data_IF_225566243345
#
_entry.id   IF_225566243345
#
_cell.length_a   1.000
_cell.length_b   1.000
_cell.length_c   1.000
_cell.angle_alpha   90.00
_cell.angle_beta   90.00
_cell.angle_gamma   90.00
#
_symmetry.space_group_name_H-M   'P 1'
#
loop_
_entity.id
_entity.type
_entity.pdbx_description
1 polymer ?
#
# COMPACT_ATOMS: atom_id res chain seq x y z
N UNK A 1 4.83 -22.72 32.96
CA UNK A 1 5.32 -21.30 33.26
C UNK A 1 5.44 -20.85 31.95
N UNK A 2 4.60 -19.98 31.28
CA UNK A 2 4.56 -19.34 29.90
C UNK A 2 5.42 -17.84 29.79
N UNK A 3 6.81 -18.04 29.64
CA UNK A 3 7.81 -17.23 29.25
C UNK A 3 6.55 -15.82 28.55
N UNK A 4 6.59 -14.79 29.29
CA UNK A 4 6.21 -13.18 28.31
C UNK A 4 7.24 -13.51 26.97
N UNK A 5 6.32 -13.58 26.18
CA UNK A 5 7.17 -12.77 24.98
C UNK A 5 7.48 -11.26 24.92
N UNK A 6 8.57 -11.24 24.67
CA UNK A 6 9.19 -9.85 25.09
C UNK A 6 8.24 -9.01 23.96
N UNK A 7 7.95 -8.05 23.98
CA UNK A 7 7.28 -7.15 23.48
C UNK A 7 7.91 -6.18 22.25
N UNK A 8 9.21 -6.53 22.14
CA UNK A 8 9.74 -5.87 21.13
C UNK A 8 11.11 -6.64 21.06
N UNK A 9 11.73 -7.11 19.80
CA UNK A 9 12.90 -8.16 19.37
C UNK A 9 12.91 -7.44 18.26
N UNK A 10 14.82 -7.28 18.27
CA UNK A 10 15.55 -6.44 17.15
C UNK A 10 15.05 -6.93 16.02
N UNK A 11 14.41 -7.57 15.84
CA UNK A 11 13.95 -8.60 14.25
C UNK A 11 13.09 -7.46 14.42
N UNK A 12 12.01 -7.09 14.88
CA UNK A 12 10.88 -6.27 14.72
C UNK A 12 11.27 -4.33 13.92
N UNK A 13 12.36 -4.06 13.99
CA UNK A 13 12.92 -2.76 13.55
C UNK A 13 12.98 -2.82 11.79
N UNK A 14 13.35 -4.54 11.59
CA UNK A 14 13.65 -4.22 10.12
C UNK A 14 12.24 -4.45 9.86
N UNK A 15 11.60 -5.57 9.91
CA UNK A 15 10.30 -5.53 10.12
C UNK A 15 9.36 -4.65 9.69
N UNK A 16 9.56 -3.38 10.72
CA UNK A 16 8.89 -1.95 10.67
C UNK A 16 9.68 -1.50 9.11
N UNK A 17 10.44 -0.66 9.22
CA UNK A 17 11.31 -0.33 8.01
C UNK A 17 10.95 -0.69 6.74
N UNK A 18 10.68 -2.21 6.46
CA UNK A 18 10.12 -3.10 5.57
C UNK A 18 9.07 -2.56 5.00
N UNK A 19 7.77 -2.86 6.17
CA UNK A 19 6.64 -2.30 5.78
C UNK A 19 6.28 -1.11 5.73
N UNK A 20 6.68 0.09 6.63
CA UNK A 20 7.05 1.28 6.30
C UNK A 20 7.62 1.74 4.98
N UNK A 21 8.72 1.20 4.34
CA UNK A 21 8.84 1.74 3.02
C UNK A 21 7.72 1.35 2.13
N UNK A 22 7.01 0.08 2.41
CA UNK A 22 6.07 -0.67 1.46
C UNK A 22 4.99 -0.01 1.00
N UNK A 23 4.29 0.38 2.56
CA UNK A 23 3.08 1.51 2.48
C UNK A 23 3.36 2.85 2.00
N UNK A 24 4.74 3.76 1.76
CA UNK A 24 4.92 5.05 1.69
C UNK A 24 5.07 4.66 0.23
N UNK A 25 6.03 3.28 -0.31
CA UNK A 25 5.90 3.60 -1.88
C UNK A 25 4.42 3.39 -2.55
N UNK A 26 3.25 2.46 -1.72
CA UNK A 26 2.03 2.48 -2.35
C UNK A 26 1.58 4.09 -2.51
N UNK A 27 1.77 4.81 -1.28
CA UNK A 27 0.77 6.01 -1.11
C UNK A 27 1.30 6.95 -2.76
N UNK A 28 2.66 6.57 -2.09
CA UNK A 28 3.76 7.33 -3.80
C UNK A 28 2.70 7.48 -5.39
N UNK A 29 2.71 5.80 -5.18
CA UNK A 29 2.78 5.03 -6.48
C UNK A 29 1.39 6.14 -6.99
N UNK A 30 0.14 5.48 -5.78
CA UNK A 30 -1.34 6.04 -5.59
C UNK A 30 -1.33 7.71 -6.05
N UNK A 31 -0.71 8.56 -5.11
CA UNK A 31 -0.54 10.34 -5.42
C UNK A 31 0.10 10.41 -7.54
N UNK A 32 1.01 9.05 -8.01
CA UNK A 32 1.69 9.57 -9.15
C UNK A 32 0.11 9.07 -10.16
N UNK A 33 -0.49 8.34 -9.71
CA UNK A 33 -1.66 7.74 -10.75
C UNK A 33 -2.30 8.81 -10.60
N UNK A 34 -3.00 9.53 -9.91
CA UNK A 34 -3.85 10.36 -9.72
C UNK A 34 -3.61 11.40 -9.98
N UNK A 35 -2.36 12.31 -10.10
CA UNK A 35 -1.75 13.73 -10.37
C UNK A 35 -1.76 13.38 -11.90
N UNK A 36 -0.57 12.70 -11.87
CA UNK A 36 -0.26 12.31 -13.58
C UNK A 36 -1.11 12.07 -14.68
N UNK A 37 -1.99 11.24 -14.62
CA UNK A 37 -2.79 10.37 -15.15
C UNK A 37 -4.04 11.13 -15.43
N UNK A 38 -4.72 11.04 -13.73
CA UNK A 38 -6.09 11.62 -13.77
C UNK A 38 -5.92 13.55 -14.19
N UNK A 39 -5.00 13.69 -13.77
CA UNK A 39 -4.82 15.60 -13.10
C UNK A 39 -5.06 16.04 -12.06
N UNK A 40 -5.72 15.33 -10.89
CA UNK A 40 -6.22 14.87 -9.79
C UNK A 40 -5.25 16.60 -9.25
N UNK A 41 -5.77 17.39 -8.27
CA UNK A 41 -5.29 18.29 -7.28
C UNK A 41 -4.36 17.60 -6.38
N UNK A 42 -2.91 18.15 -6.48
CA UNK A 42 -2.20 17.39 -5.82
C UNK A 42 -2.36 17.53 -4.11
N UNK A 43 -2.54 18.73 -4.19
CA UNK A 43 -2.89 19.22 -2.43
C UNK A 43 -4.30 18.46 -2.06
N UNK A 44 -5.10 18.26 -2.71
CA UNK A 44 -6.26 17.36 -2.36
C UNK A 44 -5.50 15.90 -1.88
N UNK A 45 -4.74 15.05 -2.70
CA UNK A 45 -4.59 14.16 -2.01
C UNK A 45 -3.58 14.25 -0.88
N UNK A 46 -2.49 15.16 -0.73
CA UNK A 46 -1.52 14.65 0.55
C UNK A 46 -2.49 15.26 1.92
N UNK A 47 -3.44 16.52 1.31
CA UNK A 47 -4.09 16.66 3.07
C UNK A 47 -5.53 15.92 3.08
N UNK A 48 -6.04 15.24 2.14
CA UNK A 48 -7.22 14.53 2.80
C UNK A 48 -7.01 12.92 2.57
N UNK A 49 -6.45 12.72 1.15
CA UNK A 49 -6.15 11.12 1.19
C UNK A 49 -5.79 9.90 1.94
N UNK A 50 -4.15 10.75 1.51
CA UNK A 50 -3.07 10.28 2.39
C UNK A 50 -3.49 10.09 4.08
N UNK A 51 -3.62 10.98 4.82
CA UNK A 51 -4.02 11.16 6.07
C UNK A 51 -5.19 10.07 6.59
N UNK A 52 -6.30 10.30 5.61
CA UNK A 52 -7.14 9.19 6.11
C UNK A 52 -6.53 7.31 5.87
N UNK A 53 -5.71 7.28 4.92
CA UNK A 53 -5.76 5.87 4.69
C UNK A 53 -4.15 5.65 5.78
N UNK A 54 -3.47 6.42 6.33
CA UNK A 54 -2.55 6.10 7.09
C UNK A 54 -3.06 6.15 8.14
N UNK A 55 -4.04 6.58 8.90
CA UNK A 55 -4.49 6.75 9.97
C UNK A 55 -5.82 5.05 9.80
N UNK A 56 -6.30 4.63 8.23
CA UNK A 56 -6.79 3.18 8.85
C UNK A 56 -5.83 1.90 8.75
N UNK A 57 -4.49 2.19 8.30
CA UNK A 57 -3.44 1.04 8.35
C UNK A 57 -3.14 1.46 10.18
N UNK A 58 -2.84 2.71 10.41
CA UNK A 58 -2.66 2.54 12.06
C UNK A 58 -3.37 1.89 12.84
N UNK A 59 -4.97 2.47 13.24
CA UNK A 59 -6.14 1.54 13.54
C UNK A 59 -6.07 0.17 13.67
N UNK A 60 -5.74 -0.37 12.35
CA UNK A 60 -5.35 -1.73 11.91
C UNK A 60 -4.52 -2.45 12.29
N UNK A 61 -3.18 -1.91 12.40
CA UNK A 61 -2.16 -2.61 13.56
C UNK A 61 -2.19 -2.62 14.71
N UNK A 62 -2.67 -1.47 15.17
CA UNK A 62 -3.20 -1.35 16.83
C UNK A 62 -4.37 -2.20 16.99
N UNK A 63 -5.25 -3.15 16.04
CA UNK A 63 -6.12 -3.82 16.41
C UNK A 63 -5.34 -5.34 16.39
N UNK A 64 -4.86 -5.66 15.47
CA UNK A 64 -4.37 -6.95 15.33
C UNK A 64 -2.95 -6.71 16.52
N UNK A 65 -2.02 -5.64 16.73
CA UNK A 65 -1.30 -5.84 17.91
C UNK A 65 -2.71 -6.19 18.74
N UNK A 66 -3.16 -5.77 19.07
CA UNK A 66 -4.49 -5.62 20.73
C UNK A 66 -4.69 -6.91 20.60
N UNK A 67 -5.11 -7.79 19.59
CA UNK A 67 -5.72 -8.95 19.35
C UNK A 67 -4.73 -10.58 19.98
N UNK A 68 -3.40 -10.18 19.55
CA UNK A 68 -2.42 -10.79 19.30
C UNK A 68 -1.72 -10.50 21.06
N UNK A 69 -1.58 -9.51 21.55
CA UNK A 69 -1.66 -9.39 23.16
C UNK A 69 -2.19 -10.34 23.96
N UNK A 70 -3.66 -10.45 23.74
CA UNK A 70 -4.92 -10.53 24.37
C UNK A 70 -5.16 -12.33 24.24
N UNK A 71 -5.10 -12.67 22.89
CA UNK A 71 -5.01 -14.04 22.25
C UNK A 71 -4.53 -15.26 23.08
N UNK A 72 -4.03 -15.05 24.08
CA UNK A 72 -3.00 -16.18 24.98
C UNK A 72 -2.89 -17.56 24.23
N UNK A 73 -2.56 -17.19 22.60
CA UNK A 73 -2.37 -18.44 21.40
C UNK A 73 -1.21 -17.47 21.21
N UNK A 74 -0.15 -18.56 20.64
CA UNK A 74 0.96 -18.14 19.99
C UNK A 74 -0.26 -17.39 18.37
N UNK A 75 -0.59 -16.25 18.19
CA UNK A 75 -1.11 -15.41 17.32
C UNK A 75 -0.02 -14.06 16.67
N UNK A 76 0.83 -13.95 15.60
CA UNK A 76 1.31 -13.22 15.16
C UNK A 76 0.64 -11.95 15.18
N UNK A 77 1.01 -10.78 15.31
CA UNK A 77 0.53 -9.88 14.91
C UNK A 77 0.69 -9.38 13.42
N UNK A 78 -0.03 -10.04 12.47
CA UNK A 78 0.08 -9.54 11.21
C UNK A 78 -0.12 -8.44 10.67
N UNK A 79 1.21 -7.84 10.15
CA UNK A 79 1.40 -6.19 10.34
C UNK A 79 0.39 -5.75 8.95
N UNK A 80 -0.52 -4.80 9.08
CA UNK A 80 -1.16 -4.29 8.28
C UNK A 80 -0.96 -3.25 6.99
N UNK A 81 -0.11 -4.17 6.05
CA UNK A 81 0.19 -2.97 4.83
C UNK A 81 -1.09 -2.79 3.90
N UNK A 82 -0.69 -1.69 3.20
CA UNK A 82 -2.13 -1.17 2.02
C UNK A 82 -1.85 -2.46 0.90
N UNK A 83 -2.88 -2.54 0.57
CA UNK A 83 -3.21 -3.78 -0.06
C UNK A 83 -3.06 -3.10 -1.66
N UNK A 84 -1.85 -3.11 -2.22
CA UNK A 84 -1.58 -2.68 -3.37
C UNK A 84 -2.01 -2.74 -5.11
N UNK A 85 -3.13 -4.06 -4.78
CA UNK A 85 -3.81 -4.35 -5.73
C UNK A 85 -4.81 -3.61 -5.68
N UNK A 86 -5.54 -3.44 -4.49
CA UNK A 86 -6.76 -2.50 -4.07
C UNK A 86 -6.82 -1.34 -4.45
N UNK A 87 -5.29 -0.59 -3.80
CA UNK A 87 -5.28 0.63 -3.43
C UNK A 87 -4.63 1.48 -5.40
N UNK A 88 -4.10 0.68 -6.32
CA UNK A 88 -3.85 0.79 -7.19
C UNK A 88 -5.07 0.39 -8.03
N UNK A 89 -5.87 -0.49 -8.17
CA UNK A 89 -7.23 -0.72 -8.94
C UNK A 89 -8.35 0.04 -8.58
N UNK A 90 -8.29 0.32 -7.82
CA UNK A 90 -9.43 1.58 -6.84
C UNK A 90 -8.71 2.91 -7.31
N UNK A 91 -7.57 3.18 -7.41
CA UNK A 91 -6.93 4.62 -8.19
C UNK A 91 -7.69 4.66 -9.93
N UNK A 92 -7.07 3.42 -10.42
CA UNK A 92 -7.51 3.43 -11.92
C UNK A 92 -8.56 3.16 -12.27
N UNK A 93 -9.24 2.12 -11.87
CA UNK A 93 -10.57 2.28 -11.67
C UNK A 93 -11.82 2.64 -11.34
N UNK A 94 -11.74 3.70 -10.31
CA UNK A 94 -12.88 4.27 -9.69
C UNK A 94 -12.82 5.51 -9.14
N UNK A 95 -11.96 6.05 -8.78
CA UNK A 95 -11.48 7.47 -8.20
C UNK A 95 -11.03 8.04 -9.79
N UNK A 96 -10.29 8.03 -10.46
CA UNK A 96 -9.66 8.42 -11.64
C UNK A 96 -10.42 8.87 -12.90
N UNK A 97 -11.38 8.13 -12.94
CA UNK A 97 -12.78 7.78 -13.54
C UNK A 97 -13.63 8.63 -12.93
N UNK A 98 -14.14 8.44 -12.00
CA UNK A 98 -15.24 9.62 -11.21
C UNK A 98 -14.47 10.69 -11.09
N UNK A 99 -13.48 11.18 -10.94
CA UNK A 99 -12.82 12.43 -11.09
C UNK A 99 -12.75 12.97 -12.88
N UNK A 100 -12.49 12.25 -13.27
CA UNK A 100 -12.49 13.08 -15.45
C UNK A 100 -13.94 13.33 -15.33
N UNK A 101 -14.93 12.34 -14.56
CA UNK A 101 -16.58 12.62 -14.82
C UNK A 101 -17.42 13.97 -14.26
N UNK A 102 -16.86 13.83 -13.10
CA UNK A 102 -17.04 14.94 -12.04
C UNK A 102 -16.18 16.17 -12.57
N UNK A 103 -15.24 16.27 -12.33
CA UNK A 103 -13.81 17.08 -12.58
C UNK A 103 -13.93 17.54 -10.80
N UNK A 104 -14.78 16.77 -9.37
CA UNK A 104 -14.58 17.08 -8.00
C UNK A 104 -14.16 16.46 -7.43
N UNK A 105 -12.85 16.40 -7.02
CA UNK A 105 -12.09 15.66 -6.07
C UNK A 105 -12.12 15.28 -4.84
N UNK A 106 -13.58 15.74 -4.22
CA UNK A 106 -14.63 15.22 -2.99
C UNK A 106 -15.34 14.20 -3.72
N UNK A 107 -16.21 14.65 -4.49
CA UNK A 107 -16.98 13.47 -4.88
C UNK A 107 -16.16 11.91 -5.21
N UNK A 108 -15.17 12.42 -6.57
CA UNK A 108 -14.19 11.09 -6.71
C UNK A 108 -13.82 10.28 -5.12
N UNK A 109 -13.52 11.17 -4.10
CA UNK A 109 -13.01 10.76 -3.01
C UNK A 109 -13.54 9.83 -2.45
N UNK A 110 -15.16 10.65 -1.94
CA UNK A 110 -16.36 9.83 -1.68
C UNK A 110 -16.53 8.35 -2.12
N UNK A 111 -16.81 8.58 -2.93
CA UNK A 111 -17.53 7.23 -4.57
C UNK A 111 -16.01 6.31 -3.70
N UNK A 112 -14.97 6.66 -4.17
CA UNK A 112 -13.74 5.87 -3.81
C UNK A 112 -13.86 5.30 -2.51
N UNK A 113 -14.37 5.49 -1.05
CA UNK A 113 -14.27 4.94 0.40
C UNK A 113 -15.24 4.66 0.26
N UNK A 114 -16.18 4.81 -0.17
CA UNK A 114 -17.49 4.12 -0.41
C UNK A 114 -17.20 2.79 -0.75
N UNK A 115 -16.53 2.75 -2.42
CA UNK A 115 -16.75 1.36 -2.28
C UNK A 115 -15.69 0.39 -2.09
N UNK A 116 -14.08 0.90 -1.16
CA UNK A 116 -13.77 0.43 -0.12
C UNK A 116 -14.21 0.06 0.40
N UNK A 117 -15.26 0.66 1.26
CA UNK A 117 -15.88 0.09 2.79
C UNK A 117 -17.05 -0.94 2.08
N UNK A 118 -17.95 -0.77 1.35
CA UNK A 118 -18.51 -2.07 0.60
C UNK A 118 -17.66 -3.11 0.35
N UNK A 119 -16.59 -3.17 -0.38
CA UNK A 119 -15.20 -3.75 -0.74
C UNK A 119 -15.13 -4.74 0.78
N UNK A 120 -14.81 -3.73 1.56
CA UNK A 120 -14.30 -4.09 3.02
C UNK A 120 -15.63 -5.14 4.16
N UNK A 121 -16.58 -4.05 3.72
CA UNK A 121 -18.19 -5.35 4.41
C UNK A 121 -18.29 -7.01 3.30
N UNK A 122 -18.05 -6.83 2.50
CA UNK A 122 -18.00 -7.77 1.28
C UNK A 122 -17.22 -8.97 1.68
N UNK A 123 -15.76 -8.45 2.21
CA UNK A 123 -14.69 -9.30 2.88
C UNK A 123 -15.55 -9.90 4.14
N UNK A 124 -15.27 -9.15 4.88
CA UNK A 124 -15.84 -9.43 6.44
C UNK A 124 -17.01 -10.65 6.21
N UNK A 125 -17.86 -10.38 5.28
CA UNK A 125 -19.18 -11.43 5.22
C UNK A 125 -18.62 -12.91 4.34
N UNK A 126 -17.33 -12.59 3.17
CA UNK A 126 -16.57 -14.03 2.64
C UNK A 126 -16.25 -15.07 4.05
N UNK A 127 -15.41 -13.93 4.64
CA UNK A 127 -14.63 -14.51 5.63
C UNK A 127 -14.95 -15.84 6.41
N UNK A 128 -16.20 -15.58 6.76
CA UNK A 128 -16.77 -16.66 7.00
C UNK A 128 -17.05 -17.86 6.17
N UNK A 129 -17.42 -17.47 5.22
CA UNK A 129 -17.29 -18.65 4.22
C UNK A 129 -16.07 -19.63 3.34
N UNK A 130 -14.89 -18.79 4.31
CA UNK A 130 -13.19 -19.35 3.67
C UNK A 130 -13.38 -20.67 2.92
N UNK A 131 -13.87 -21.56 4.00
CA UNK A 131 -13.30 -23.04 3.42
C UNK A 131 -14.32 -23.27 1.77
N UNK A 132 -15.64 -22.89 2.07
CA UNK A 132 -16.70 -22.41 0.86
C UNK A 132 -15.97 -22.60 -0.58
N UNK A 133 -15.30 -20.88 -0.65
CA UNK A 133 -14.48 -20.24 -1.02
C UNK A 133 -13.31 -21.36 -1.68
N UNK A 134 -12.58 -22.03 -0.99
CA UNK A 134 -11.17 -22.57 -1.03
C UNK A 134 -11.87 -23.50 -2.00
N UNK A 135 -12.56 -24.24 -1.76
CA UNK A 135 -13.15 -25.40 -2.54
C UNK A 135 -14.10 -25.29 -3.64
N UNK A 136 -14.39 -23.79 -3.53
CA UNK A 136 -15.13 -23.49 -4.98
C UNK A 136 -14.12 -23.10 -6.03
N UNK A 137 -13.31 -22.56 -5.47
CA UNK A 137 -11.88 -21.78 -6.49
C UNK A 137 -10.57 -22.79 -6.61
N UNK A 138 -10.31 -23.18 -7.98
CA UNK A 138 -8.89 -23.92 -7.70
C UNK A 138 -7.71 -22.91 -7.29
N UNK A 139 -6.61 -23.87 -6.62
CA UNK A 139 -6.03 -22.59 -6.19
C UNK A 139 -4.79 -22.53 -7.06
N UNK A 140 -4.95 -23.09 -8.21
CA UNK A 140 -3.87 -22.36 -9.17
C UNK A 140 -4.90 -21.30 -10.00
N UNK A 141 -6.22 -21.22 -9.59
CA UNK A 141 -6.80 -20.14 -10.77
C UNK A 141 -6.44 -18.60 -9.47
N UNK A 142 -6.28 -18.93 -8.22
CA UNK A 142 -5.94 -18.23 -7.33
C UNK A 142 -4.59 -17.67 -7.09
N UNK A 143 -3.57 -18.63 -7.44
CA UNK A 143 -2.46 -18.22 -7.58
C UNK A 143 -1.89 -17.54 -8.89
N UNK A 144 -2.77 -17.84 -10.05
CA UNK A 144 -2.34 -17.32 -11.01
C UNK A 144 -2.73 -16.11 -11.27
N UNK A 145 -4.00 -15.54 -10.54
CA UNK A 145 -4.16 -14.16 -10.29
C UNK A 145 -3.28 -13.20 -9.54
N UNK A 146 -3.21 -13.56 -8.57
CA UNK A 146 -1.91 -12.92 -7.60
C UNK A 146 -0.98 -12.66 -8.53
N UNK A 147 -0.38 -13.90 -8.85
CA UNK A 147 0.92 -13.99 -9.61
C UNK A 147 0.75 -12.87 -10.70
N UNK A 148 -0.02 -12.97 -11.35
CA UNK A 148 0.01 -12.13 -12.38
C UNK A 148 -0.22 -10.35 -11.71
N UNK A 149 -0.90 -10.56 -11.15
CA UNK A 149 -0.66 -8.56 -10.55
C UNK A 149 0.70 -8.59 -9.80
N UNK A 150 1.25 -9.51 -9.41
CA UNK A 150 2.18 -9.59 -8.43
C UNK A 150 3.60 -8.73 -9.64
N UNK A 151 3.15 -9.55 -10.75
CA UNK A 151 4.48 -9.36 -11.71
C UNK A 151 4.03 -8.13 -12.70
N UNK A 152 2.72 -7.86 -12.64
CA UNK A 152 2.35 -6.57 -13.23
C UNK A 152 2.28 -5.68 -12.54
N UNK A 153 1.70 -4.94 -11.41
CA UNK A 153 2.13 -4.11 -10.06
C UNK A 153 3.65 -3.88 -9.11
N UNK A 154 4.22 -5.39 -8.81
CA UNK A 154 4.89 -5.27 -7.48
C UNK A 154 6.05 -5.43 -8.86
N UNK A 155 6.21 -6.25 -10.39
CA UNK A 155 7.35 -6.33 -10.54
C UNK A 155 7.66 -5.30 -11.74
N UNK A 156 6.94 -5.73 -12.55
CA UNK A 156 7.43 -4.53 -13.82
C UNK A 156 7.05 -2.85 -13.69
N UNK A 157 5.92 -2.53 -13.10
CA UNK A 157 6.34 -0.71 -12.72
C UNK A 157 7.41 -0.31 -11.78
N UNK A 158 7.67 -1.26 -10.78
CA UNK A 158 9.00 -1.08 -10.03
C UNK A 158 10.33 -0.76 -10.85
N UNK A 159 10.22 -1.86 -11.57
CA UNK A 159 11.15 -1.90 -12.60
C UNK A 159 11.45 -1.07 -13.22
N UNK A 160 10.46 -0.98 -14.99
CA UNK A 160 10.17 0.45 -15.25
C UNK A 160 11.07 1.99 -14.32
N UNK A 161 10.44 2.07 -13.15
CA UNK A 161 11.26 3.13 -12.18
C UNK A 161 12.53 2.98 -12.08
N UNK A 162 12.88 1.85 -11.84
CA UNK A 162 14.42 1.45 -11.28
C UNK A 162 15.41 2.02 -12.59
N UNK A 163 14.74 1.12 -14.18
CA UNK A 163 15.25 1.56 -15.46
C UNK A 163 15.69 2.93 -15.65
N UNK A 164 14.17 3.71 -14.94
CA UNK A 164 14.51 5.48 -15.32
C UNK A 164 15.40 6.12 -14.67
N UNK A 165 15.98 6.14 -13.32
CA UNK A 165 17.13 6.01 -12.66
C UNK A 165 17.92 4.65 -12.25
N UNK A 166 18.65 4.52 -13.50
CA UNK A 166 19.61 3.25 -13.43
C UNK A 166 20.27 3.42 -12.44
N UNK A 167 21.41 4.19 -11.85
CA UNK A 167 22.47 4.10 -11.26
C UNK A 167 22.21 4.02 -9.61
N UNK A 168 21.06 5.41 -9.86
CA UNK A 168 20.51 5.13 -8.11
C UNK A 168 19.62 3.62 -7.88
N UNK A 169 18.88 3.19 -8.52
CA UNK A 169 17.90 2.50 -8.56
C UNK A 169 18.61 0.89 -8.89
N UNK A 170 19.70 0.35 -9.67
CA UNK A 170 20.05 -0.70 -9.79
C UNK A 170 21.17 -0.92 -8.47
N UNK A 171 21.21 -0.11 -7.80
CA UNK A 171 22.39 0.46 -6.72
C UNK A 171 21.40 -0.10 -5.38
N UNK A 172 20.40 0.29 -5.21
CA UNK A 172 19.39 0.42 -4.22
C UNK A 172 18.69 -1.10 -4.39
N UNK A 173 18.29 -1.72 -5.82
CA UNK A 173 18.00 -2.94 -5.87
C UNK A 173 19.07 -3.85 -5.62
N UNK A 174 20.66 -4.10 -5.47
CA UNK A 174 21.86 -4.62 -5.27
C UNK A 174 21.44 -4.69 -3.56
N UNK A 175 21.06 -3.66 -2.94
CA UNK A 175 21.31 -3.95 -1.51
C UNK A 175 20.46 -4.56 -1.41
N UNK A 176 18.76 -4.71 -1.46
CA UNK A 176 17.81 -5.43 -1.35
C UNK A 176 18.28 -6.86 -1.49
N UNK A 177 18.59 -7.10 -3.49
CA UNK A 177 19.00 -8.65 -2.97
C UNK A 177 20.29 -8.99 -2.33
N UNK A 178 20.84 -8.25 -1.93
CA UNK A 178 21.72 -8.73 -0.88
C UNK A 178 21.13 -9.18 0.43
N UNK A 179 20.47 -7.89 0.81
CA UNK A 179 19.54 -8.18 2.08
C UNK A 179 18.44 -9.08 2.66
N UNK A 180 18.00 -9.16 1.26
CA UNK A 180 16.35 -9.71 1.57
C UNK A 180 17.12 -11.02 0.71
N UNK A 181 17.07 -11.35 -0.09
CA UNK A 181 17.24 -12.94 -0.85
C UNK A 181 18.41 -13.22 -0.62
N UNK A 182 19.51 -12.70 -0.58
CA UNK A 182 20.77 -13.41 -0.26
C UNK A 182 20.85 -13.61 1.24
N UNK A 183 20.26 -13.32 2.11
CA UNK A 183 20.05 -13.04 3.38
C UNK A 183 21.09 -12.50 4.24
N UNK A 184 21.66 -12.03 3.37
CA UNK A 184 23.26 -10.84 4.50
C UNK A 184 22.94 -10.01 5.22
N UNK A 185 23.02 -9.82 6.51
CA UNK A 185 23.34 -8.66 7.91
C UNK A 185 24.19 -7.48 6.86
N UNK A 186 23.80 -6.76 7.02
CA UNK A 186 24.13 -5.19 6.72
C UNK A 186 25.15 -5.46 7.71
N UNK A 187 26.59 -4.12 7.68
CA UNK A 187 27.08 -3.88 8.72
C UNK A 187 26.24 -3.10 9.99
N UNK A 188 26.89 -3.40 10.71
CA UNK A 188 26.11 -2.49 12.45
C UNK A 188 25.08 -3.45 12.79
N UNK A 189 23.92 -4.28 11.70
CA UNK A 189 22.34 -4.68 12.08
C UNK A 189 21.46 -3.90 11.54
N UNK A 190 21.99 -2.75 10.39
CA UNK A 190 21.07 -2.10 9.64
C UNK A 190 20.17 -2.67 8.84
N UNK A 191 18.86 -2.22 8.68
CA UNK A 191 17.61 -2.33 8.69
C UNK A 191 17.76 -2.26 6.69
N UNK A 192 17.46 -3.63 6.16
CA UNK A 192 17.88 -3.49 4.67
C UNK A 192 17.23 -2.63 3.63
N UNK A 193 15.97 -2.55 4.18
CA UNK A 193 14.96 -1.81 3.54
C UNK A 193 15.33 -0.03 3.50
N UNK A 194 16.02 0.11 4.35
CA UNK A 194 16.28 1.42 5.17
C UNK A 194 17.44 2.07 4.53
N UNK A 195 18.60 1.01 4.59
CA UNK A 195 20.00 1.05 3.45
C UNK A 195 19.45 1.24 2.36
N UNK A 196 18.96 0.62 1.74
CA UNK A 196 18.38 0.83 0.25
C UNK A 196 17.64 1.67 0.03
N UNK A 197 16.89 2.47 0.40
CA UNK A 197 16.31 3.98 0.18
C UNK A 197 17.53 5.20 0.74
N UNK A 198 18.24 4.97 1.47
CA UNK A 198 19.06 5.77 2.14
C UNK A 198 20.09 6.37 0.97
N UNK A 199 20.81 5.06 0.47
CA UNK A 199 21.68 4.53 -0.47
C UNK A 199 21.12 5.79 -2.18
N UNK A 200 20.13 4.75 -2.21
CA UNK A 200 19.67 5.16 -3.74
C UNK A 200 19.09 6.48 -3.43
N UNK A 201 18.67 7.08 -2.30
CA UNK A 201 18.40 8.96 -2.31
C UNK A 201 19.91 9.46 -2.50
N UNK A 202 20.99 9.18 -2.07
CA UNK A 202 22.24 10.09 -1.55
C UNK A 202 23.15 9.80 -2.96
N UNK A 203 22.85 8.54 -3.84
CA UNK A 203 23.56 8.24 -5.12
C UNK A 203 22.75 9.14 -5.84
N UNK A 204 21.21 9.17 -5.74
CA UNK A 204 20.37 10.10 -6.63
C UNK A 204 20.81 11.60 -6.49
N UNK A 205 20.83 11.90 -5.29
CA UNK A 205 21.14 13.50 -4.96
C UNK A 205 22.45 13.69 -5.24
N UNK A 206 23.39 13.22 -5.54
CA UNK A 206 25.17 13.23 -5.75
C UNK A 206 24.96 13.32 -7.57
N UNK A 207 23.91 12.60 -7.79
CA UNK A 207 23.72 12.46 -9.09
C UNK A 207 23.19 13.48 -9.66
N UNK A 208 21.80 14.27 -9.09
CA UNK A 208 21.35 15.86 -9.44
C UNK A 208 22.45 16.55 -9.38
N UNK A 209 23.15 17.11 -8.06
CA UNK A 209 24.24 17.99 -7.89
C UNK A 209 25.32 17.80 -8.99
N UNK A 210 25.96 16.80 -9.72
CA UNK A 210 27.07 16.69 -10.89
C UNK A 210 26.22 16.99 -11.72
N UNK A 211 25.03 17.06 -12.22
CA UNK A 211 23.98 17.46 -12.92
C UNK A 211 23.50 16.58 -13.50
N UNK A 212 24.33 15.13 -13.95
CA UNK A 212 23.96 14.09 -14.55
C UNK A 212 22.11 13.60 -14.16
N UNK A 213 21.57 14.69 -13.35
CA UNK A 213 19.97 13.78 -13.55
C UNK A 213 19.42 14.76 -12.86
N UNK A 214 17.94 15.08 -13.41
CA UNK A 214 17.20 16.29 -13.43
C UNK A 214 16.91 16.79 -12.18
N UNK A 215 17.50 17.57 -11.68
CA UNK A 215 16.88 18.15 -9.96
C UNK A 215 15.52 17.62 -9.68
N UNK A 216 15.82 17.36 -8.69
CA UNK A 216 14.24 17.24 -7.86
C UNK A 216 13.63 18.66 -8.27
N UNK A 217 12.37 18.67 -8.78
CA UNK A 217 11.63 20.10 -8.92
C UNK A 217 11.36 20.12 -7.46
N UNK A 218 11.60 21.68 -7.31
CA UNK A 218 11.68 22.36 -6.11
C UNK A 218 10.10 22.42 -6.04
N UNK A 219 9.17 21.37 -5.09
CA UNK A 219 8.22 21.39 -4.75
C UNK A 219 8.29 21.82 -3.33
N UNK A 220 8.13 23.09 -2.49
CA UNK A 220 8.15 23.26 -1.38
C UNK A 220 7.25 22.64 -0.48
N UNK A 221 7.62 21.09 -0.16
CA UNK A 221 6.89 20.34 1.05
C UNK A 221 6.41 21.37 1.69
N UNK A 222 5.37 21.95 1.97
CA UNK A 222 4.65 22.52 3.20
C UNK A 222 4.57 21.55 4.34
N UNK A 223 5.43 21.40 5.30
CA UNK A 223 5.22 20.19 6.19
C UNK A 223 4.13 20.89 7.07
N UNK A 224 3.17 19.70 7.33
CA UNK A 224 1.50 20.34 7.53
C UNK A 224 1.12 18.96 8.35
N UNK A 225 0.60 19.09 9.69
CA UNK A 225 -0.15 18.01 10.37
C UNK A 225 -1.56 17.91 9.85
N UNK A 226 -1.69 17.40 8.54
CA UNK A 226 -3.13 16.87 8.48
C UNK A 226 -4.06 16.02 8.87
N UNK A 227 -5.01 16.16 9.86
CA UNK A 227 -5.70 15.69 10.07
C UNK A 227 -6.98 15.21 9.16
N UNK A 228 -7.09 13.22 9.44
CA UNK A 228 -8.08 13.42 8.69
C UNK A 228 -9.42 13.71 8.51
N UNK A 229 -9.85 14.05 7.67
CA UNK A 229 -11.39 14.70 7.18
C UNK A 229 -12.64 13.58 6.83
N UNK A 230 -13.49 13.36 8.21
CA UNK A 230 -14.32 12.55 8.34
C UNK A 230 -15.74 13.38 8.32
N UNK A 231 -16.46 13.26 6.64
CA UNK A 231 -17.67 13.89 6.11
C UNK A 231 -18.74 12.95 6.10
N UNK A 232 -19.44 12.77 6.82
CA UNK A 232 -20.78 11.81 6.80
C UNK A 232 -21.69 12.09 5.48
N UNK A 233 -21.51 13.25 5.25
CA UNK A 233 -22.64 13.50 4.47
C UNK A 233 -22.02 13.28 2.88
N UNK A 234 -20.39 13.37 2.36
CA UNK A 234 -20.10 13.24 1.81
C UNK A 234 -20.09 11.71 1.39
N UNK A 235 -19.66 10.98 2.35
CA UNK A 235 -19.49 9.43 2.55
C UNK A 235 -21.07 8.70 1.75
N UNK A 236 -22.01 9.43 2.68
CA UNK A 236 -24.00 9.37 2.26
C UNK A 236 -23.50 9.15 0.86
N UNK A 237 -22.93 10.38 0.31
CA UNK A 237 -23.56 10.67 -1.37
C UNK A 237 -22.55 9.51 -2.08
N UNK A 238 -21.34 9.12 -1.91
CA UNK A 238 -20.37 8.26 -1.84
C UNK A 238 -20.92 7.44 -1.99
N UNK A 239 -21.79 6.54 -1.59
CA UNK A 239 -22.24 5.08 -1.73
C UNK A 239 -23.25 5.00 -2.86
N UNK A 240 -23.90 5.91 -3.23
CA UNK A 240 -25.06 5.71 -4.83
C UNK A 240 -24.12 5.79 -5.65
N UNK A 241 -23.24 5.89 -6.13
CA UNK A 241 -21.93 6.65 -6.84
C UNK A 241 -21.39 5.02 -6.78
N UNK A 242 -20.43 4.81 -5.77
CA UNK A 242 -20.40 3.23 -5.49
C UNK A 242 -20.89 2.05 -6.68
N UNK A 243 -22.22 1.98 -5.98
CA UNK A 243 -22.64 0.92 -6.57
C UNK A 243 -22.31 0.83 -7.88
N UNK A 244 -22.13 1.23 -9.00
CA UNK A 244 -21.56 1.13 -10.66
C UNK A 244 -20.37 0.66 -10.95
N UNK A 245 -19.78 0.87 -9.45
CA UNK A 245 -18.29 -0.24 -9.23
C UNK A 245 -18.15 -1.58 -9.04
N UNK A 246 -19.48 -1.56 -8.34
CA UNK A 246 -19.62 -3.46 -7.74
C UNK A 246 -19.40 -4.68 -7.81
N UNK A 247 -19.08 -4.57 -9.97
CA UNK A 247 -18.68 -5.52 -10.95
C UNK A 247 -16.91 -5.25 -10.68
N UNK A 248 -16.50 -4.60 -10.39
CA UNK A 248 -14.96 -4.11 -10.44
C UNK A 248 -14.54 -4.28 -9.02
N UNK A 249 -15.28 -3.84 -8.13
CA UNK A 249 -14.86 -4.11 -6.68
C UNK A 249 -14.95 -5.02 -6.11
N UNK A 250 -15.79 -6.22 -6.71
CA UNK A 250 -15.95 -7.02 -5.56
C UNK A 250 -14.79 -7.96 -6.11
N UNK A 251 -14.37 -8.52 -7.26
CA UNK A 251 -13.28 -9.16 -8.32
C UNK A 251 -11.93 -9.19 -7.17
N UNK A 252 -11.78 -7.40 -7.19
CA UNK A 252 -10.37 -7.22 -6.24
C UNK A 252 -10.93 -7.60 -4.49
N UNK A 253 -11.95 -7.59 -4.18
CA UNK A 253 -11.88 -8.34 -2.91
C UNK A 253 -11.92 -9.47 -2.96
N UNK A 254 -12.10 -10.24 -3.47
CA UNK A 254 -12.16 -11.89 -3.60
C UNK A 254 -10.67 -12.08 -3.82
N UNK A 255 -9.92 -11.33 -4.84
CA UNK A 255 -8.08 -11.60 -4.97
C UNK A 255 -7.47 -11.62 -3.29
N UNK A 256 -7.82 -10.63 -2.57
CA UNK A 256 -7.31 -10.26 -1.51
C UNK A 256 -7.64 -11.33 -0.54
N UNK A 257 -8.87 -11.35 -0.52
CA UNK A 257 -9.30 -12.90 0.77
C UNK A 257 -8.75 -13.91 0.24
N UNK A 258 -8.53 -14.54 -0.79
CA UNK A 258 -7.61 -15.98 -1.47
C UNK A 258 -6.16 -15.53 -1.05
N UNK A 259 -5.41 -13.96 -1.36
CA UNK A 259 -3.95 -14.05 -1.26
C UNK A 259 -4.11 -14.23 0.53
N UNK A 260 -5.18 -13.70 1.25
CA UNK A 260 -4.97 -13.93 2.57
C UNK A 260 -4.97 -14.98 3.73
N UNK A 261 -6.14 -15.97 2.76
CA UNK A 261 -6.27 -17.35 3.19
C UNK A 261 -5.15 -18.38 2.84
N UNK A 262 -4.20 -18.23 2.02
CA UNK A 262 -3.09 -19.12 1.79
C UNK A 262 -1.72 -18.30 2.34
N UNK A 263 -1.86 -17.21 3.26
CA UNK A 263 -0.59 -17.33 4.02
C UNK A 263 -1.03 -17.66 5.31
#
# INVERSE_FOLDING_TARGET
MTKRESWFVPGDLNAFFALFVDNVVNLVMLSAILVYQFKMPQDFILTHMIPGTALGVMVGDLAYTWLACRGGRRMTAMPLGLDTPSTIGMAIAVIGPVFVETGDPWTAWAVGIATLFIMGVFKLVISFFGDLVQKAIPLAALLGSIAGVGLALLGLIPALRIFSAPVAGMFALGIVIYAFVGGFRLPFGLPGALVAVLAGLAIYWIMALAGMSPAPGTHTATLGLHLPVVDPGALASGFAGAVRFLPISIPFGLLTIVGGINT
#
